data_IF_535427041327
#
_entry.id   IF_535427041327
#
_cell.length_a   1.000
_cell.length_b   1.000
_cell.length_c   1.000
_cell.angle_alpha   90.00
_cell.angle_beta   90.00
_cell.angle_gamma   90.00
#
_symmetry.space_group_name_H-M   'P 1'
#
loop_
_entity.id
_entity.type
_entity.pdbx_description
1 polymer ?
#
# COMPACT_ATOMS: atom_id res chain seq x y z
N UNK A 1 -15.17 -11.59 -33.05
CA UNK A 1 -14.02 -10.86 -33.40
C UNK A 1 -13.33 -12.39 -33.86
N UNK A 2 -12.71 -12.43 -34.54
CA UNK A 2 -11.61 -13.48 -34.88
C UNK A 2 -10.11 -12.88 -33.74
N UNK A 3 -9.73 -14.14 -33.08
CA UNK A 3 -8.76 -13.22 -32.24
C UNK A 3 -7.38 -13.17 -33.32
N UNK A 4 -6.86 -12.51 -33.59
CA UNK A 4 -5.48 -12.21 -34.17
C UNK A 4 -4.35 -13.12 -33.62
N UNK A 5 -3.73 -13.23 -34.56
CA UNK A 5 -2.31 -14.58 -34.15
C UNK A 5 -1.15 -13.73 -35.21
N UNK A 6 0.00 -13.89 -34.75
CA UNK A 6 1.07 -13.81 -35.66
C UNK A 6 2.51 -14.66 -35.41
N UNK A 7 2.30 -15.60 -36.06
CA UNK A 7 3.70 -16.56 -35.90
C UNK A 7 4.86 -15.81 -35.62
N UNK A 8 5.27 -15.30 -36.22
CA UNK A 8 6.71 -14.03 -36.20
C UNK A 8 6.77 -13.53 -35.15
N UNK A 9 5.78 -12.80 -34.49
CA UNK A 9 5.42 -12.14 -33.41
C UNK A 9 5.93 -13.35 -31.89
N UNK A 10 4.92 -14.50 -32.16
CA UNK A 10 5.11 -15.68 -31.46
C UNK A 10 6.75 -15.99 -31.36
N UNK A 11 7.50 -16.29 -32.34
CA UNK A 11 8.74 -16.38 -33.15
C UNK A 11 9.93 -15.40 -32.20
N UNK A 12 9.07 -13.97 -32.13
CA UNK A 12 10.09 -13.28 -31.39
C UNK A 12 9.45 -13.17 -29.89
N UNK A 13 9.33 -13.94 -29.06
CA UNK A 13 8.96 -14.56 -27.79
C UNK A 13 7.83 -13.35 -27.41
N UNK A 14 6.74 -12.74 -27.86
CA UNK A 14 5.68 -12.52 -27.47
C UNK A 14 4.19 -13.23 -28.40
N UNK A 15 3.61 -13.94 -27.08
CA UNK A 15 2.30 -14.49 -27.51
C UNK A 15 1.28 -14.13 -27.88
N UNK A 16 0.45 -13.25 -28.64
CA UNK A 16 -0.64 -12.63 -28.24
C UNK A 16 -2.13 -13.48 -27.95
N UNK A 17 -1.99 -14.94 -28.13
CA UNK A 17 -3.24 -15.31 -27.72
C UNK A 17 -2.99 -15.82 -26.42
N UNK A 18 -2.17 -15.60 -25.71
CA UNK A 18 -1.93 -16.02 -24.13
C UNK A 18 -2.16 -14.80 -24.01
N UNK A 19 -1.96 -13.36 -23.92
CA UNK A 19 -2.66 -12.00 -23.66
C UNK A 19 -3.99 -12.17 -23.81
N UNK A 20 -5.13 -12.58 -24.63
CA UNK A 20 -6.59 -13.03 -24.62
C UNK A 20 -6.58 -13.88 -23.67
N UNK A 21 -5.84 -15.19 -23.55
CA UNK A 21 -6.49 -16.03 -22.38
C UNK A 21 -6.51 -15.15 -21.14
N UNK A 22 -5.37 -14.52 -20.62
CA UNK A 22 -5.40 -13.35 -20.01
C UNK A 22 -6.23 -12.87 -19.21
N UNK A 23 -6.56 -12.04 -20.37
CA UNK A 23 -8.03 -10.96 -20.37
C UNK A 23 -9.23 -11.54 -19.31
N UNK A 24 -9.79 -13.10 -20.40
CA UNK A 24 -10.77 -13.84 -20.23
C UNK A 24 -10.51 -14.19 -18.81
N UNK A 25 -9.49 -14.84 -18.01
CA UNK A 25 -9.41 -15.25 -17.01
C UNK A 25 -9.90 -14.44 -15.53
N UNK A 26 -9.18 -12.54 -16.13
CA UNK A 26 -9.02 -11.56 -15.53
C UNK A 26 -10.68 -11.01 -14.88
N UNK A 27 -11.09 -11.25 -15.91
CA UNK A 27 -12.78 -10.55 -16.07
C UNK A 27 -13.46 -10.33 -15.06
N UNK A 28 -13.73 -11.64 -14.28
CA UNK A 28 -14.06 -12.07 -13.07
C UNK A 28 -13.90 -11.17 -11.55
N UNK A 29 -12.63 -11.08 -11.84
CA UNK A 29 -11.73 -9.74 -10.80
C UNK A 29 -12.17 -8.79 -10.78
N UNK A 30 -11.83 -8.10 -12.05
CA UNK A 30 -12.31 -6.93 -12.23
C UNK A 30 -13.71 -6.49 -11.90
N UNK A 31 -14.75 -7.15 -12.36
CA UNK A 31 -15.51 -6.72 -12.19
C UNK A 31 -16.60 -6.79 -10.54
N UNK A 32 -15.36 -7.83 -9.95
CA UNK A 32 -15.75 -7.33 -8.03
C UNK A 32 -15.40 -5.90 -7.73
N UNK A 33 -14.37 -5.07 -8.69
CA UNK A 33 -13.80 -3.90 -8.27
C UNK A 33 -15.09 -2.64 -8.58
N UNK A 34 -16.23 -2.86 -9.22
CA UNK A 34 -17.39 -1.77 -10.31
C UNK A 34 -17.53 -1.14 -9.08
N UNK A 35 -17.74 0.02 -8.76
CA UNK A 35 -18.31 1.42 -8.21
C UNK A 35 -18.90 1.70 -9.06
N UNK A 36 -20.44 2.16 -8.43
CA UNK A 36 -21.30 3.13 -9.33
C UNK A 36 -20.73 4.37 -10.81
N UNK A 37 -19.67 5.00 -10.71
CA UNK A 37 -18.81 5.43 -11.28
C UNK A 37 -18.59 5.16 -12.62
N UNK A 38 -17.85 3.74 -12.25
CA UNK A 38 -17.10 2.98 -13.31
C UNK A 38 -17.75 2.62 -14.53
N UNK A 39 -17.09 2.85 -15.93
CA UNK A 39 -18.46 3.16 -16.99
C UNK A 39 -17.91 2.08 -17.62
N UNK A 40 -18.79 1.32 -18.71
CA UNK A 40 -17.85 0.16 -19.28
C UNK A 40 -17.22 -0.96 -18.88
N UNK A 41 -16.09 -1.71 -18.73
CA UNK A 41 -15.30 -2.90 -18.91
C UNK A 41 -14.35 -3.08 -19.70
N UNK A 42 -13.48 -4.28 -19.25
CA UNK A 42 -12.21 -4.41 -20.10
C UNK A 42 -11.96 -4.47 -21.64
N UNK A 43 -11.62 -3.67 -21.80
CA UNK A 43 -11.18 -3.81 -23.56
C UNK A 43 -11.18 -3.02 -24.40
N UNK A 44 -11.20 -1.78 -23.57
CA UNK A 44 -11.47 -0.06 -23.94
C UNK A 44 -9.76 0.13 -23.99
N UNK A 45 -9.78 1.37 -24.45
CA UNK A 45 -8.28 2.04 -25.00
C UNK A 45 -8.08 2.79 -23.68
N UNK A 46 -9.09 3.61 -22.99
CA UNK A 46 -9.27 3.97 -21.57
C UNK A 46 -10.63 3.48 -21.09
N UNK A 47 -10.33 3.34 -19.31
CA UNK A 47 -11.22 3.10 -18.33
C UNK A 47 -11.67 4.61 -17.90
N UNK A 48 -12.99 4.66 -18.04
CA UNK A 48 -13.74 5.84 -18.01
C UNK A 48 -14.59 5.67 -16.37
N UNK A 49 -14.42 6.58 -16.03
CA UNK A 49 -15.41 7.10 -14.49
C UNK A 49 -16.40 8.23 -14.05
N UNK A 50 -17.03 8.00 -14.41
CA UNK A 50 -18.34 9.30 -13.63
C UNK A 50 -17.98 10.04 -12.60
N UNK A 51 -17.71 11.36 -12.35
CA UNK A 51 -17.46 12.04 -10.96
C UNK A 51 -18.57 12.26 -10.54
N UNK A 52 -18.95 11.48 -9.11
CA UNK A 52 -20.38 12.02 -8.49
C UNK A 52 -19.75 12.98 -7.72
N UNK A 53 -20.75 14.44 -7.81
CA UNK A 53 -20.50 15.74 -7.82
C UNK A 53 -20.90 15.82 -6.46
N UNK A 54 -21.81 15.28 -5.59
CA UNK A 54 -22.71 15.03 -4.33
C UNK A 54 -21.21 15.30 -3.72
N UNK A 55 -21.45 16.64 -3.09
CA UNK A 55 -21.31 17.78 -1.97
C UNK A 55 -19.86 18.00 -2.33
N UNK A 56 -19.33 18.48 -3.62
CA UNK A 56 -17.87 18.55 -4.24
C UNK A 56 -18.49 19.99 -5.05
N UNK A 57 -18.33 21.10 -4.53
CA UNK A 57 -18.04 22.54 -5.17
C UNK A 57 -16.61 22.43 -5.75
N UNK A 58 -15.68 22.23 -5.56
CA UNK A 58 -14.58 22.64 -5.77
C UNK A 58 -13.72 21.32 -6.06
N UNK A 59 -13.92 20.13 -6.38
CA UNK A 59 -12.71 19.24 -6.69
C UNK A 59 -11.71 19.19 -7.01
N UNK A 60 -10.57 18.38 -5.96
CA UNK A 60 -9.27 18.53 -6.61
C UNK A 60 -9.14 16.95 -7.00
N UNK A 61 -8.26 16.63 -7.59
CA UNK A 61 -7.85 15.31 -8.16
C UNK A 61 -6.44 14.80 -7.26
N UNK A 62 -6.44 13.71 -6.69
CA UNK A 62 -5.06 13.30 -6.01
C UNK A 62 -4.77 12.12 -6.71
N UNK A 63 -3.55 11.94 -7.08
CA UNK A 63 -2.82 10.82 -7.79
C UNK A 63 -1.85 10.39 -7.33
N UNK A 64 -2.08 8.86 -6.74
CA UNK A 64 -0.53 8.15 -6.28
C UNK A 64 0.02 7.04 -7.25
N UNK A 65 1.35 7.14 -7.94
CA UNK A 65 1.89 5.51 -8.43
C UNK A 65 3.42 4.97 -7.49
N UNK A 66 2.78 3.67 -7.45
CA UNK A 66 3.98 3.05 -6.34
C UNK A 66 3.81 1.46 -7.27
N UNK A 67 5.11 0.50 -6.89
CA UNK A 67 5.08 -0.75 -7.31
C UNK A 67 5.13 -1.03 -6.02
N UNK A 68 5.43 -2.65 -6.37
CA UNK A 68 5.71 -3.70 -4.70
C UNK A 68 6.79 -4.10 -3.89
N UNK A 69 8.03 -3.50 -5.23
CA UNK A 69 9.92 -3.65 -4.96
C UNK A 69 10.09 -5.27 -4.86
N UNK A 70 11.17 -4.87 -3.86
CA UNK A 70 12.13 -6.04 -4.05
C UNK A 70 11.08 -7.41 -3.43
N UNK A 71 10.26 -7.13 -2.78
CA UNK A 71 9.30 -8.11 -1.97
C UNK A 71 8.87 -9.52 -3.88
N UNK A 72 8.30 -8.48 -4.39
CA UNK A 72 8.27 -9.94 -5.49
C UNK A 72 9.32 -10.89 -5.69
N UNK A 73 10.62 -11.01 -5.12
CA UNK A 73 11.64 -12.02 -5.39
C UNK A 73 11.15 -13.09 -4.26
N UNK A 74 10.22 -12.77 -3.02
CA UNK A 74 9.52 -13.88 -2.54
C UNK A 74 8.06 -14.40 -3.06
N UNK A 75 7.55 -13.74 -3.95
CA UNK A 75 6.22 -13.97 -3.93
C UNK A 75 6.60 -14.93 -5.09
N UNK A 76 7.85 -14.70 -6.12
CA UNK A 76 8.16 -15.90 -7.50
C UNK A 76 8.63 -16.73 -6.68
N UNK A 77 9.16 -16.95 -5.67
CA UNK A 77 10.12 -18.31 -4.90
C UNK A 77 9.25 -18.98 -4.28
N UNK A 78 7.96 -18.55 -4.06
CA UNK A 78 7.06 -19.46 -3.37
C UNK A 78 5.87 -19.12 -4.69
N UNK A 79 5.95 -19.20 -5.51
CA UNK A 79 5.01 -19.35 -6.59
C UNK A 79 3.57 -18.45 -6.21
N UNK A 80 3.21 -17.51 -5.43
CA UNK A 80 2.28 -17.05 -4.58
C UNK A 80 2.38 -15.27 -5.36
N UNK A 81 1.49 -15.19 -5.74
CA UNK A 81 1.65 -14.33 -6.69
C UNK A 81 0.04 -13.55 -6.47
N UNK A 82 -0.93 -13.88 -6.00
CA UNK A 82 -2.43 -12.98 -5.88
C UNK A 82 -2.03 -12.03 -4.17
N UNK A 83 -1.35 -12.42 -3.50
CA UNK A 83 -1.29 -11.78 -2.10
C UNK A 83 -0.13 -10.17 -2.21
N UNK A 84 1.37 -10.34 -2.67
CA UNK A 84 2.06 -9.51 -2.69
C UNK A 84 1.72 -8.06 -3.82
N UNK A 85 0.74 -8.51 -4.65
CA UNK A 85 0.33 -7.10 -5.26
C UNK A 85 -0.63 -6.21 -4.39
N UNK A 86 -1.52 -7.14 -3.87
CA UNK A 86 -2.01 -6.19 -2.68
C UNK A 86 -1.03 -5.00 -2.32
N UNK A 87 0.21 -4.90 -2.09
CA UNK A 87 0.68 -4.07 -1.75
C UNK A 87 1.23 -2.95 -2.46
N UNK A 88 1.27 -3.20 -4.13
CA UNK A 88 1.09 -2.31 -5.10
C UNK A 88 -0.14 -0.93 -4.84
N UNK A 89 -1.46 -2.42 -4.83
CA UNK A 89 -2.33 -1.18 -4.48
C UNK A 89 -2.40 -0.15 -3.09
N UNK A 90 -1.93 -0.82 -2.14
CA UNK A 90 -2.00 -0.45 -0.84
C UNK A 90 -1.20 0.78 -1.21
N UNK A 91 0.25 0.99 -1.61
CA UNK A 91 1.28 1.83 -1.43
C UNK A 91 0.41 3.14 -2.26
N UNK A 92 -0.04 3.14 -3.03
CA UNK A 92 -0.90 3.57 -4.13
C UNK A 92 -2.19 4.57 -3.47
N UNK A 93 -2.95 4.06 -2.70
CA UNK A 93 -3.99 4.34 -2.16
C UNK A 93 -4.20 5.09 -1.03
N UNK A 94 -3.48 4.40 0.02
CA UNK A 94 -3.07 4.47 1.41
C UNK A 94 -2.32 6.16 1.05
N UNK A 95 -1.36 6.87 0.19
CA UNK A 95 -0.59 7.58 -0.30
C UNK A 95 -1.74 9.00 -0.44
N UNK A 96 -2.77 8.45 -1.18
CA UNK A 96 -3.71 9.56 -1.61
C UNK A 96 -4.53 9.76 -0.42
N UNK A 97 -5.15 9.07 0.64
CA UNK A 97 -5.73 9.29 1.71
C UNK A 97 -5.04 10.07 2.45
N UNK A 98 -3.97 10.11 3.03
CA UNK A 98 -2.78 11.22 3.50
C UNK A 98 -3.15 12.46 3.16
N UNK A 99 -4.17 12.74 2.00
CA UNK A 99 -4.52 13.98 1.70
C UNK A 99 -5.86 14.35 1.67
N UNK A 100 -6.64 13.15 2.29
CA UNK A 100 -8.14 13.32 2.12
C UNK A 100 -8.96 12.85 1.58
N UNK A 101 -8.20 12.56 0.41
CA UNK A 101 -8.47 12.37 -0.96
C UNK A 101 -9.38 10.39 -1.06
N UNK A 102 -10.76 10.54 -1.39
CA UNK A 102 -11.30 9.03 -1.40
C UNK A 102 -10.88 8.57 -2.85
N UNK A 103 -10.26 7.63 -2.81
CA UNK A 103 -9.65 6.89 -4.00
C UNK A 103 -10.85 6.26 -4.82
N UNK A 104 -10.36 6.35 -6.05
CA UNK A 104 -11.81 6.15 -7.39
C UNK A 104 -11.95 5.64 -7.99
N UNK A 105 -10.18 5.55 -8.75
CA UNK A 105 -9.94 4.54 -9.83
C UNK A 105 -8.58 3.86 -10.00
N UNK A 106 -7.89 2.43 -9.96
CA UNK A 106 -6.84 2.29 -10.51
C UNK A 106 -6.82 1.49 -12.03
N UNK A 107 -5.50 1.78 -11.91
CA UNK A 107 -4.56 1.10 -13.03
C UNK A 107 -3.57 0.64 -12.88
N UNK A 108 -3.27 -0.71 -13.40
CA UNK A 108 -1.78 -1.33 -13.00
C UNK A 108 -1.06 -1.88 -14.23
N UNK A 109 0.01 -1.90 -14.17
CA UNK A 109 1.10 -2.16 -15.50
C UNK A 109 1.75 -3.26 -14.67
N UNK A 110 1.62 -3.99 -15.78
CA UNK A 110 2.39 -5.87 -15.47
C UNK A 110 3.68 -5.88 -16.55
N UNK A 111 4.52 -5.75 -16.40
CA UNK A 111 6.02 -5.96 -17.26
C UNK A 111 6.34 -7.38 -16.74
N UNK A 112 6.06 -8.23 -17.39
CA UNK A 112 7.00 -9.41 -17.57
C UNK A 112 7.90 -10.22 -18.35
N UNK A 113 8.60 -11.44 -17.81
CA UNK A 113 9.39 -11.78 -19.01
C UNK A 113 8.91 -12.82 -20.21
N UNK A 114 7.37 -13.45 -19.72
CA UNK A 114 6.72 -13.98 -20.72
C UNK A 114 5.45 -14.12 -19.71
N UNK A 115 4.27 -13.96 -20.89
CA UNK A 115 2.76 -13.94 -19.80
C UNK A 115 2.48 -15.22 -20.01
N UNK A 116 2.05 -15.78 -18.54
CA UNK A 116 1.60 -17.34 -18.43
C UNK A 116 -0.15 -16.66 -17.72
N UNK A 117 -1.13 -16.91 -18.89
CA UNK A 117 -2.59 -16.59 -18.33
C UNK A 117 -3.26 -16.80 -16.96
N UNK A 118 -2.42 -17.69 -16.35
CA UNK A 118 -3.28 -18.02 -14.92
C UNK A 118 -1.94 -17.31 -13.93
N UNK A 119 -0.83 -17.09 -14.14
CA UNK A 119 0.08 -16.68 -13.33
C UNK A 119 -0.56 -14.74 -13.35
N UNK A 120 -1.12 -13.96 -14.48
CA UNK A 120 -1.41 -13.00 -14.89
C UNK A 120 -2.70 -12.62 -14.27
N UNK A 121 -3.73 -13.73 -14.46
CA UNK A 121 -4.86 -13.39 -13.81
C UNK A 121 -4.84 -13.76 -12.15
N UNK A 122 -3.68 -14.42 -11.61
CA UNK A 122 -3.67 -14.49 -9.86
C UNK A 122 -3.05 -13.27 -9.55
N UNK A 123 -2.05 -12.81 -10.32
CA UNK A 123 -1.81 -10.94 -9.99
C UNK A 123 -2.34 -9.78 -9.90
N UNK A 124 -3.87 -9.86 -11.54
CA UNK A 124 -4.82 -9.14 -11.10
C UNK A 124 -5.87 -9.79 -10.38
N UNK A 125 -6.09 -10.83 -9.93
CA UNK A 125 -7.05 -10.79 -8.90
C UNK A 125 -6.75 -10.59 -7.30
N UNK A 126 -5.53 -10.43 -7.12
CA UNK A 126 -4.78 -9.86 -6.02
C UNK A 126 -4.49 -7.88 -5.87
N UNK A 127 -4.55 -7.84 -7.10
CA UNK A 127 -4.82 -6.41 -7.59
C UNK A 127 -6.11 -6.03 -7.64
N UNK A 128 -7.11 -6.28 -7.69
CA UNK A 128 -8.78 -5.96 -7.74
C UNK A 128 -8.90 -6.72 -6.20
N UNK A 129 -8.44 -7.49 -5.34
CA UNK A 129 -8.88 -7.60 -4.23
C UNK A 129 -8.18 -6.09 -3.46
N UNK A 130 -6.75 -5.63 -3.52
CA UNK A 130 -6.69 -4.39 -3.07
C UNK A 130 -7.25 -3.40 -3.44
N UNK A 131 -7.96 -3.20 -4.52
CA UNK A 131 -9.45 -2.12 -5.16
C UNK A 131 -10.57 -2.16 -4.43
N UNK A 132 -10.95 -3.38 -4.26
CA UNK A 132 -12.06 -3.98 -3.53
C UNK A 132 -12.18 -3.46 -1.78
N UNK A 133 -10.63 -3.37 -1.07
CA UNK A 133 -10.92 -2.76 0.00
C UNK A 133 -10.21 -1.77 0.03
N UNK A 134 -10.10 -0.84 -0.71
CA UNK A 134 -9.80 0.51 -0.93
C UNK A 134 -11.25 0.99 -1.07
N UNK A 135 -11.67 0.74 -2.13
CA UNK A 135 -13.38 1.23 -2.43
C UNK A 135 -13.14 1.83 -3.61
N UNK A 136 -12.28 1.10 -4.68
CA UNK A 136 -11.78 2.03 -5.49
C UNK A 136 -11.84 0.82 -7.03
N UNK A 137 -12.11 1.51 -8.22
CA UNK A 137 -12.70 0.56 -9.54
C UNK A 137 -11.27 0.00 -9.90
N UNK A 138 -11.02 -0.94 -10.30
CA UNK A 138 -10.10 -1.37 -11.35
C UNK A 138 -10.20 -1.15 -13.01
N UNK A 139 -10.38 -0.14 -13.54
CA UNK A 139 -10.93 0.55 -15.19
C UNK A 139 -10.02 0.30 -15.55
N UNK A 140 -8.97 -0.53 -15.64
CA UNK A 140 -7.93 -0.32 -16.81
C UNK A 140 -6.13 -1.19 -16.28
N UNK A 141 -5.80 -1.32 -17.47
CA UNK A 141 -4.24 -1.74 -17.11
C UNK A 141 -3.31 -2.23 -18.42
N UNK A 142 -2.32 -2.66 -18.30
CA UNK A 142 -1.49 -2.89 -18.69
C UNK A 142 -0.37 -4.29 -19.03
N UNK A 143 -0.55 -5.34 -19.75
CA UNK A 143 0.21 -6.50 -19.24
C UNK A 143 1.17 -6.38 -20.93
N UNK A 144 2.54 -6.23 -20.54
CA UNK A 144 3.73 -6.02 -21.39
C UNK A 144 4.60 -7.17 -21.13
N UNK A 145 4.77 -7.82 -22.29
CA UNK A 145 5.66 -9.34 -22.26
C UNK A 145 6.80 -8.47 -22.90
N UNK A 146 7.78 -8.71 -22.17
CA UNK A 146 9.16 -8.30 -22.81
C UNK A 146 10.24 -9.57 -22.33
N UNK A 147 10.47 -10.20 -23.51
CA UNK A 147 11.13 -11.01 -23.82
C UNK A 147 12.53 -10.44 -23.67
N UNK A 148 13.73 -11.27 -23.19
CA UNK A 148 15.06 -10.96 -23.18
C UNK A 148 15.35 -9.16 -21.93
N UNK A 149 14.17 -8.69 -21.04
CA UNK A 149 14.43 -7.86 -20.75
C UNK A 149 14.09 -7.94 -19.00
N UNK A 150 13.02 -9.35 -19.14
CA UNK A 150 12.98 -9.48 -17.82
C UNK A 150 13.19 -11.23 -18.02
N UNK A 151 13.64 -11.65 -17.07
CA UNK A 151 13.56 -13.75 -17.01
C UNK A 151 12.28 -14.04 -17.30
N UNK A 152 12.00 -15.17 -17.86
CA UNK A 152 10.78 -15.55 -18.56
C UNK A 152 9.83 -15.87 -17.57
N UNK A 153 10.33 -16.14 -15.88
CA UNK A 153 9.49 -16.19 -14.62
C UNK A 153 9.35 -15.39 -13.85
N UNK A 154 10.01 -13.97 -13.81
CA UNK A 154 9.94 -12.75 -13.33
C UNK A 154 8.77 -11.85 -14.05
N UNK A 155 8.34 -10.85 -12.94
CA UNK A 155 7.70 -9.59 -13.52
C UNK A 155 7.65 -8.24 -12.48
N UNK A 156 7.33 -7.29 -13.03
CA UNK A 156 7.36 -6.32 -12.27
C UNK A 156 6.18 -5.46 -12.02
N UNK A 157 5.44 -5.20 -11.08
CA UNK A 157 4.16 -4.49 -11.45
C UNK A 157 4.18 -2.63 -10.72
N UNK A 158 3.34 -2.32 -11.34
CA UNK A 158 3.65 -0.52 -11.59
C UNK A 158 1.90 -0.30 -10.96
N UNK A 159 1.22 0.16 -10.02
CA UNK A 159 0.06 0.70 -9.72
C UNK A 159 0.13 2.48 -10.09
N UNK A 160 -1.42 2.90 -10.43
CA UNK A 160 -1.59 4.39 -10.63
C UNK A 160 -3.00 4.12 -10.03
N UNK A 161 -3.08 5.32 -9.26
CA UNK A 161 -4.58 5.10 -8.40
C UNK A 161 -4.52 7.06 -8.36
N UNK A 162 -6.11 7.65 -8.64
CA UNK A 162 -6.90 8.78 -8.61
C UNK A 162 -8.28 8.81 -7.62
N UNK A 163 -7.76 9.79 -7.41
CA UNK A 163 -8.58 9.94 -5.53
C UNK A 163 -9.39 11.49 -5.88
N UNK A 164 -10.38 11.54 -5.37
CA UNK A 164 -11.10 12.96 -5.32
C UNK A 164 -11.10 13.71 -3.57
N UNK A 165 -11.00 14.41 -3.68
CA UNK A 165 -11.21 15.68 -2.29
C UNK A 165 -12.06 17.13 -2.25
N UNK A 166 -12.74 17.35 -1.85
CA UNK A 166 -13.29 18.38 -1.77
C UNK A 166 -12.14 19.61 -1.39
N UNK A 167 -12.09 20.62 -2.09
CA UNK A 167 -10.39 22.03 -2.09
C UNK A 167 -10.62 21.91 -0.35
N UNK A 168 -11.41 22.44 0.19
CA UNK A 168 -11.70 23.01 1.20
C UNK A 168 -11.42 21.38 2.66
N UNK A 169 -11.73 20.67 2.26
CA UNK A 169 -11.37 19.49 2.96
C UNK A 169 -10.18 18.43 2.48
N UNK A 170 -9.05 18.85 1.72
CA UNK A 170 -7.40 18.70 1.95
C UNK A 170 -7.29 18.92 3.22
N UNK A 171 -6.46 17.48 3.42
CA UNK A 171 -6.11 18.01 4.90
C UNK A 171 -4.53 18.75 5.18
N UNK A 172 -4.62 19.97 6.06
CA UNK A 172 -3.18 20.61 6.63
C UNK A 172 -2.92 20.62 7.65
N UNK A 173 -1.77 20.78 7.71
CA UNK A 173 -0.89 20.77 9.31
C UNK A 173 -1.23 22.07 10.29
N UNK A 174 -1.54 23.26 9.37
CA UNK A 174 -1.67 24.58 9.99
C UNK A 174 -2.21 25.10 11.23
N UNK A 175 -3.53 23.78 11.49
CA UNK A 175 -4.05 23.88 12.68
C UNK A 175 -3.51 22.79 13.61
N UNK A 176 -2.29 22.10 13.62
CA UNK A 176 -1.59 21.61 14.17
C UNK A 176 -0.70 22.46 15.45
N UNK A 177 -1.03 22.06 16.45
CA UNK A 177 0.03 22.39 17.79
C UNK A 177 0.35 21.74 18.91
N UNK A 178 1.45 21.92 19.87
CA UNK A 178 1.92 21.22 21.08
C UNK A 178 0.50 20.69 21.34
N UNK A 179 0.48 19.64 22.20
CA UNK A 179 -0.30 18.70 22.92
C UNK A 179 -1.61 17.80 22.20
N UNK A 180 -1.48 17.90 20.96
CA UNK A 180 -2.07 17.09 19.89
C UNK A 180 -1.97 15.69 19.56
N UNK A 181 -2.68 14.88 19.77
CA UNK A 181 -2.67 13.42 19.70
C UNK A 181 -2.16 12.70 18.48
N UNK A 182 -0.88 12.19 19.02
CA UNK A 182 -0.72 11.06 17.37
C UNK A 182 -1.13 9.74 17.52
N UNK A 183 -2.40 9.05 17.10
CA UNK A 183 -2.54 8.16 16.73
C UNK A 183 -2.04 6.81 16.01
N UNK A 184 -1.39 5.83 16.35
CA UNK A 184 -1.53 4.85 15.45
C UNK A 184 -2.27 3.79 15.07
N UNK A 185 -2.21 3.37 13.60
CA UNK A 185 -3.18 2.13 12.96
C UNK A 185 -1.98 1.28 12.54
N UNK A 186 -2.25 0.19 13.39
CA UNK A 186 -1.07 -0.80 13.02
C UNK A 186 -0.80 -1.50 11.18
N UNK A 187 0.74 -1.64 11.73
CA UNK A 187 0.70 -2.68 10.42
C UNK A 187 0.20 -3.99 10.73
N UNK A 188 -0.14 -4.64 9.61
CA UNK A 188 0.26 -6.20 8.87
C UNK A 188 1.91 -6.81 9.07
N UNK A 189 2.62 -6.08 9.51
CA UNK A 189 3.68 -6.30 9.42
C UNK A 189 4.86 -5.57 8.15
N UNK A 190 5.64 -6.39 7.98
CA UNK A 190 6.55 -5.07 7.12
C UNK A 190 6.49 -4.83 5.81
N UNK A 191 4.71 -4.48 5.29
CA UNK A 191 4.64 -4.68 4.03
C UNK A 191 5.17 -4.30 3.15
N UNK A 192 5.66 -3.63 2.28
CA UNK A 192 6.21 -3.45 1.21
C UNK A 192 7.77 -2.20 1.05
N UNK A 193 8.26 -1.72 2.45
CA UNK A 193 9.44 -1.51 2.04
C UNK A 193 10.21 -2.05 3.34
N UNK A 194 11.97 -1.80 2.81
CA UNK A 194 13.07 -2.51 3.12
C UNK A 194 13.55 -3.55 3.00
N UNK A 195 12.63 -4.42 1.84
CA UNK A 195 12.75 -5.88 1.56
C UNK A 195 14.36 -6.09 0.80
N UNK A 196 14.58 -5.30 0.13
CA UNK A 196 15.95 -5.37 -0.21
C UNK A 196 17.29 -5.66 1.00
N UNK A 197 16.89 -4.89 2.35
CA UNK A 197 17.85 -5.20 3.57
C UNK A 197 16.94 -7.01 4.22
N UNK A 198 15.79 -6.78 4.27
CA UNK A 198 15.32 -8.29 4.82
C UNK A 198 16.33 -9.31 3.78
N UNK A 199 16.11 -9.26 2.47
CA UNK A 199 16.44 -10.51 1.77
C UNK A 199 18.03 -10.63 1.88
N UNK A 200 18.58 -9.71 2.41
CA UNK A 200 19.97 -9.76 2.80
C UNK A 200 20.61 -10.62 4.39
N UNK A 201 19.36 -9.81 4.98
CA UNK A 201 19.65 -10.48 6.52
C UNK A 201 19.19 -11.96 6.16
N UNK A 202 18.11 -12.09 6.13
CA UNK A 202 17.83 -13.89 6.13
C UNK A 202 18.42 -14.43 4.54
N UNK A 203 19.13 -14.15 3.57
CA UNK A 203 19.91 -14.99 2.81
C UNK A 203 18.82 -15.48 2.20
N UNK A 204 17.62 -14.48 1.43
CA UNK A 204 16.40 -15.33 0.67
C UNK A 204 16.71 -16.29 -0.37
N UNK A 205 16.24 -17.63 -0.71
CA UNK A 205 16.37 -17.83 -1.30
C UNK A 205 15.70 -19.15 -1.56
N UNK A 206 14.94 -20.34 -2.14
CA UNK A 206 14.11 -21.15 -2.64
C UNK A 206 13.79 -22.41 -1.09
N UNK A 207 14.97 -21.97 -0.68
CA UNK A 207 15.41 -23.12 1.02
C UNK A 207 14.69 -22.29 2.63
N UNK A 208 15.43 -21.01 1.92
CA UNK A 208 14.74 -20.14 3.65
C UNK A 208 13.58 -19.20 3.43
N UNK A 209 12.60 -19.46 2.36
CA UNK A 209 11.23 -19.15 2.38
C UNK A 209 10.68 -19.70 2.82
N UNK A 210 10.64 -21.28 3.35
CA UNK A 210 10.10 -22.23 3.45
C UNK A 210 10.33 -22.77 5.40
N UNK A 211 11.81 -21.81 5.70
CA UNK A 211 12.03 -22.19 7.22
C UNK A 211 11.00 -21.51 8.34
N UNK A 212 10.83 -22.82 8.93
CA UNK A 212 10.18 -22.55 10.00
C UNK A 212 10.53 -21.91 11.04
N UNK A 213 9.83 -20.08 11.36
CA UNK A 213 9.93 -19.65 12.56
C UNK A 213 9.38 -19.72 14.13
N UNK A 214 9.85 -20.09 14.66
CA UNK A 214 8.86 -20.54 15.93
C UNK A 214 7.85 -19.69 16.50
N UNK A 215 8.82 -18.28 16.46
CA UNK A 215 8.67 -17.05 17.43
C UNK A 215 7.49 -16.29 16.15
N UNK A 216 7.14 -16.61 14.95
CA UNK A 216 6.01 -16.43 14.17
C UNK A 216 4.81 -17.20 13.96
N UNK A 217 5.31 -18.88 14.17
CA UNK A 217 4.00 -19.66 13.74
C UNK A 217 3.65 -20.04 12.63
N UNK A 218 4.73 -19.77 11.41
CA UNK A 218 4.53 -19.81 10.17
C UNK A 218 5.99 -19.87 9.74
N UNK A 219 6.45 -20.16 8.37
CA UNK A 219 7.17 -20.28 7.36
C UNK A 219 7.84 -18.49 7.34
N UNK A 220 9.06 -18.19 7.22
CA UNK A 220 9.41 -17.13 6.74
C UNK A 220 8.80 -16.15 5.53
N UNK A 221 8.99 -17.39 4.71
CA UNK A 221 8.50 -16.63 3.53
C UNK A 221 6.43 -16.14 3.65
N UNK A 222 5.85 -16.57 4.40
CA UNK A 222 4.76 -16.71 5.14
C UNK A 222 4.46 -15.23 5.64
N UNK A 223 5.34 -15.15 6.58
CA UNK A 223 5.37 -14.18 7.26
C UNK A 223 5.91 -12.49 6.78
N UNK A 224 6.86 -12.91 6.07
CA UNK A 224 7.39 -11.74 4.69
C UNK A 224 6.35 -11.23 3.87
N UNK A 225 5.51 -12.51 3.27
CA UNK A 225 4.28 -11.90 2.32
C UNK A 225 3.28 -11.50 2.54
N UNK A 226 2.67 -11.38 3.76
CA UNK A 226 1.78 -10.67 4.59
C UNK A 226 1.43 -9.39 3.65
N UNK A 227 0.34 -9.34 3.13
CA UNK A 227 0.05 -7.88 2.35
C UNK A 227 0.13 -6.30 2.94
N UNK A 228 0.42 -5.46 3.04
CA UNK A 228 0.13 -4.03 3.35
C UNK A 228 -1.46 -3.40 3.72
N UNK A 229 -1.62 -3.65 4.92
CA UNK A 229 -2.79 -2.68 5.28
C UNK A 229 -3.43 -1.92 4.34
N UNK A 230 -4.73 -2.03 3.97
CA UNK A 230 -5.01 -0.72 3.33
C UNK A 230 -6.05 -0.19 4.43
N UNK A 231 -5.47 1.50 4.56
CA UNK A 231 -6.54 2.25 5.46
C UNK A 231 -7.52 2.96 4.81
N UNK A 232 -7.84 3.13 3.45
CA UNK A 232 -8.78 3.92 3.34
C UNK A 232 -10.27 3.83 3.79
N UNK A 233 -10.62 3.16 3.97
CA UNK A 233 -12.09 2.76 4.95
C UNK A 233 -12.06 3.49 6.01
N UNK A 234 -11.27 3.03 6.80
CA UNK A 234 -11.23 3.60 8.27
C UNK A 234 -10.75 5.07 8.39
N UNK A 235 -9.96 5.36 7.61
CA UNK A 235 -9.89 6.78 7.82
C UNK A 235 -10.89 7.86 6.80
N UNK A 236 -11.00 7.59 6.19
CA UNK A 236 -12.85 8.28 5.24
C UNK A 236 -13.58 8.36 6.36
N UNK A 237 -13.90 7.24 7.11
CA UNK A 237 -14.81 7.42 8.52
C UNK A 237 -14.13 8.08 9.40
N UNK A 238 -13.24 8.47 9.80
CA UNK A 238 -12.61 9.23 10.71
C UNK A 238 -12.65 10.87 10.17
N UNK A 239 -12.38 10.47 9.14
CA UNK A 239 -12.68 12.29 8.51
C UNK A 239 -13.75 12.87 8.22
N UNK A 240 -15.13 12.06 8.33
CA UNK A 240 -16.57 12.23 8.58
C UNK A 240 -16.78 12.86 9.80
N UNK A 241 -15.81 12.54 11.04
CA UNK A 241 -16.52 12.36 12.30
C UNK A 241 -15.39 13.56 13.11
N UNK A 242 -14.12 13.44 13.10
CA UNK A 242 -13.19 14.36 13.64
C UNK A 242 -12.37 15.02 13.00
N UNK A 243 -11.87 16.20 13.34
CA UNK A 243 -10.93 16.72 12.82
C UNK A 243 -9.74 15.92 12.63
N UNK A 244 -9.07 16.01 11.46
CA UNK A 244 -7.36 15.47 11.35
C UNK A 244 -6.45 16.46 10.91
N UNK A 245 -5.63 16.63 11.60
CA UNK A 245 -4.47 17.83 11.15
C UNK A 245 -3.46 17.64 10.16
N UNK A 246 -3.18 16.22 10.27
CA UNK A 246 -2.36 15.31 9.38
C UNK A 246 -2.79 14.16 9.12
N UNK A 247 -2.28 13.18 8.65
CA UNK A 247 -1.80 11.71 7.83
C UNK A 247 -0.78 11.51 7.05
N UNK A 248 0.14 10.44 8.10
CA UNK A 248 1.30 9.96 7.66
C UNK A 248 1.33 8.20 7.36
N UNK A 249 1.48 8.56 6.17
CA UNK A 249 1.75 6.55 6.02
C UNK A 249 3.02 6.51 6.10
N UNK A 250 3.48 5.24 6.94
CA UNK A 250 5.02 4.99 7.07
C UNK A 250 5.24 3.84 6.35
N UNK A 251 5.92 4.60 5.15
CA UNK A 251 6.70 3.77 4.14
C UNK A 251 8.38 3.43 4.33
N UNK A 252 9.24 3.62 3.14
CA UNK A 252 10.72 3.79 3.06
C UNK A 252 11.10 4.85 4.07
N UNK A 253 11.71 4.43 4.64
CA UNK A 253 12.86 5.63 5.53
C UNK A 253 11.72 5.45 7.14
N UNK A 254 11.02 4.96 6.92
CA UNK A 254 10.71 4.78 8.44
C UNK A 254 9.76 5.89 9.57
N UNK A 255 9.81 6.04 10.51
CA UNK A 255 9.28 6.86 11.72
C UNK A 255 9.94 8.16 10.82
N UNK A 256 11.53 8.47 11.07
CA UNK A 256 12.19 9.52 10.71
C UNK A 256 12.41 10.25 9.72
N UNK A 257 11.84 9.45 8.52
CA UNK A 257 11.87 10.89 7.04
C UNK A 257 10.29 10.47 7.42
N UNK A 258 9.39 9.90 7.20
CA UNK A 258 8.00 10.18 7.20
C UNK A 258 7.05 10.94 8.18
N UNK A 259 7.52 11.04 9.33
CA UNK A 259 6.64 11.55 10.50
C UNK A 259 6.58 13.01 10.43
N UNK A 260 8.07 13.44 10.01
CA UNK A 260 8.36 14.86 9.72
C UNK A 260 7.60 15.55 8.59
N UNK A 261 7.45 14.75 7.77
CA UNK A 261 6.55 15.43 6.03
C UNK A 261 5.41 15.87 6.52
N UNK A 262 4.54 15.19 7.66
CA UNK A 262 3.26 15.37 8.03
C UNK A 262 2.83 16.50 9.32
N UNK A 263 3.85 17.07 9.89
CA UNK A 263 4.08 17.78 11.17
C UNK A 263 4.17 19.42 10.58
N UNK A 264 3.52 20.27 11.48
CA UNK A 264 3.62 21.48 11.09
C UNK A 264 4.96 22.45 11.35
N UNK A 265 5.27 23.42 11.17
CA UNK A 265 6.85 23.92 11.53
C UNK A 265 6.48 24.34 12.99
N UNK A 266 7.72 24.20 13.62
CA UNK A 266 8.01 24.09 15.10
C UNK A 266 7.58 22.74 15.70
N UNK A 267 7.02 21.87 15.23
CA UNK A 267 6.33 20.76 15.44
C UNK A 267 7.23 19.49 15.46
N UNK A 268 7.74 18.77 16.92
CA UNK A 268 8.05 17.24 16.48
C UNK A 268 7.26 16.14 16.73
N UNK A 269 7.41 14.82 16.48
CA UNK A 269 6.89 14.40 16.86
C UNK A 269 7.37 13.37 18.06
N UNK A 270 6.74 13.37 19.02
CA UNK A 270 7.04 12.82 20.49
C UNK A 270 6.43 11.31 20.86
N UNK A 271 7.18 10.13 20.66
CA UNK A 271 6.68 8.69 20.37
C UNK A 271 7.02 8.07 21.39
N UNK A 272 6.21 7.33 22.54
CA UNK A 272 6.75 6.93 23.55
C UNK A 272 6.75 5.25 23.48
N UNK A 273 8.46 4.54 23.20
CA UNK A 273 8.40 3.32 22.60
C UNK A 273 7.81 2.48 22.99
N UNK A 274 7.48 2.04 24.23
CA UNK A 274 6.62 1.70 25.23
C UNK A 274 5.50 1.18 24.78
N UNK A 275 4.33 2.46 24.39
CA UNK A 275 3.09 1.73 23.54
C UNK A 275 3.08 1.51 22.11
N UNK A 276 4.63 1.29 22.11
CA UNK A 276 4.50 0.72 20.00
C UNK A 276 4.17 -0.78 20.24
N UNK A 277 3.15 -1.19 19.39
CA UNK A 277 2.50 -2.76 19.54
C UNK A 277 3.71 -3.21 17.85
N UNK A 278 4.72 -3.53 18.43
CA UNK A 278 5.79 -4.22 17.32
C UNK A 278 5.44 -5.30 17.33
N UNK A 279 5.61 -5.81 16.08
CA UNK A 279 5.40 -7.23 15.76
C UNK A 279 6.77 -8.01 15.71
N UNK A 280 6.51 -9.32 16.17
CA UNK A 280 7.78 -10.06 16.50
C UNK A 280 8.44 -10.37 15.32
N UNK A 281 8.53 -10.05 13.94
CA UNK A 281 8.85 -10.07 12.67
C UNK A 281 10.26 -9.06 12.75
N UNK A 282 10.00 -7.60 13.38
CA UNK A 282 10.53 -6.61 13.40
C UNK A 282 11.74 -6.93 14.03
N UNK A 283 11.77 -7.63 15.24
CA UNK A 283 13.01 -7.72 16.38
C UNK A 283 13.87 -8.98 15.73
N UNK A 284 12.86 -10.38 15.29
CA UNK A 284 14.01 -10.97 14.47
C UNK A 284 14.63 -10.51 13.33
N UNK A 285 14.21 -9.56 12.20
CA UNK A 285 15.37 -8.79 11.56
C UNK A 285 16.43 -8.09 12.01
N UNK A 286 16.37 -7.50 13.21
CA UNK A 286 16.73 -6.52 14.05
C UNK A 286 17.99 -7.64 14.46
N UNK A 287 17.98 -9.01 15.15
CA UNK A 287 18.57 -9.88 15.89
C UNK A 287 19.40 -10.69 14.45
N UNK A 288 18.60 -10.93 13.79
CA UNK A 288 19.88 -11.94 12.36
C UNK A 288 20.50 -10.70 12.14
N UNK A 289 19.81 -9.77 11.74
CA UNK A 289 20.90 -8.58 10.96
C UNK A 289 21.91 -8.26 11.42
N UNK A 290 21.77 -7.99 12.95
CA UNK A 290 22.87 -6.61 13.79
C UNK A 290 22.48 -5.82 13.69
N UNK A 291 21.17 -5.14 13.31
CA UNK A 291 20.93 -3.87 12.81
C UNK A 291 20.38 -2.77 13.99
N UNK A 292 21.18 -1.49 14.48
CA UNK A 292 20.94 -0.98 15.14
C UNK A 292 19.47 -0.36 15.56
N UNK A 293 19.03 0.20 16.59
CA UNK A 293 17.68 0.61 16.66
C UNK A 293 17.45 1.76 16.02
N UNK A 294 17.90 2.76 15.89
CA UNK A 294 18.05 3.89 15.09
C UNK A 294 17.68 3.46 13.79
N UNK A 295 18.61 2.14 13.14
CA UNK A 295 18.43 1.80 11.57
C UNK A 295 17.08 1.19 11.41
N UNK A 296 16.47 0.27 12.30
CA UNK A 296 15.11 -0.09 12.25
C UNK A 296 14.40 0.50 12.21
N UNK A 297 13.87 1.93 12.89
CA UNK A 297 13.29 3.12 12.84
C UNK A 297 13.30 3.85 11.63
N UNK A 298 14.72 3.90 10.73
CA UNK A 298 14.50 4.48 9.61
C UNK A 298 14.46 3.63 8.64
N UNK A 299 14.57 2.57 8.67
CA UNK A 299 14.08 1.35 7.17
C UNK A 299 12.81 1.18 7.40
N UNK A 300 11.62 0.47 8.47
CA UNK A 300 10.68 0.19 8.70
C UNK A 300 9.88 0.86 9.46
N UNK A 301 8.39 0.32 9.05
CA UNK A 301 7.55 0.36 9.88
C UNK A 301 7.05 0.95 11.71
N UNK A 302 8.19 -0.13 11.77
CA UNK A 302 8.00 -0.87 13.42
C UNK A 302 6.97 -1.20 13.98
N UNK A 303 5.68 -1.75 13.12
CA UNK A 303 4.29 -1.85 13.89
C UNK A 303 3.14 -0.85 13.53
N UNK A 304 3.92 0.12 13.03
CA UNK A 304 2.67 1.63 12.69
C UNK A 304 2.87 1.47 11.06
N UNK A 305 1.79 1.17 10.48
CA UNK A 305 1.72 1.67 8.73
C UNK A 305 1.11 2.93 8.93
N UNK A 306 0.18 3.36 9.71
CA UNK A 306 -0.37 4.89 9.34
C UNK A 306 -0.50 5.42 10.53
N UNK A 307 0.10 7.13 11.24
CA UNK A 307 -0.64 7.65 11.52
C UNK A 307 -1.53 9.05 11.50
N UNK A 308 -1.87 8.96 12.62
CA UNK A 308 -3.07 10.05 12.05
C UNK A 308 -2.69 11.39 13.27
N UNK A 309 -3.01 12.63 12.88
CA UNK A 309 -3.01 13.39 14.38
C UNK A 309 -4.32 14.46 14.99
N UNK A 310 -4.97 14.37 15.51
CA UNK A 310 -6.26 15.05 16.07
C UNK A 310 -5.53 15.92 16.75
N UNK A 311 -6.55 16.77 17.12
CA UNK A 311 -6.94 17.72 18.14
C UNK A 311 -7.09 16.85 19.56
N UNK A 312 -6.18 17.25 21.08
CA UNK A 312 -6.15 16.08 22.23
C UNK A 312 -7.70 15.86 22.58
N UNK A 313 -8.63 16.73 22.53
CA UNK A 313 -9.85 16.44 23.09
C UNK A 313 -10.86 15.90 21.79
N UNK A 314 -10.12 15.14 21.20
CA UNK A 314 -10.63 14.27 20.16
C UNK A 314 -10.43 13.33 19.78
N UNK A 315 -9.16 12.55 20.59
CA UNK A 315 -8.52 11.34 20.76
C UNK A 315 -9.21 10.30 20.80
N UNK A 316 -10.17 10.28 22.23
CA UNK A 316 -10.71 9.42 22.52
C UNK A 316 -11.61 8.70 21.07
N UNK A 317 -12.45 10.03 21.02
CA UNK A 317 -13.51 10.14 19.55
C UNK A 317 -12.71 9.19 19.02
N UNK A 318 -11.31 10.12 18.13
CA UNK A 318 -11.15 9.18 16.95
C UNK A 318 -10.60 7.68 17.21
N UNK A 319 -10.08 7.56 17.99
CA UNK A 319 -9.52 6.09 18.89
C UNK A 319 -11.03 4.88 18.54
N UNK A 320 -12.27 5.35 19.01
CA UNK A 320 -13.67 4.79 19.52
C UNK A 320 -13.77 4.67 17.64
N UNK A 321 -14.05 5.85 16.85
CA UNK A 321 -14.39 5.79 15.61
C UNK A 321 -13.45 4.64 14.29
N UNK A 322 -11.81 4.69 14.54
CA UNK A 322 -11.11 3.89 14.01
C UNK A 322 -11.45 1.99 14.61
N UNK A 323 -11.52 1.70 15.49
CA UNK A 323 -11.92 0.46 16.34
C UNK A 323 -13.28 0.20 15.35
N UNK A 324 -14.32 1.23 16.09
CA UNK A 324 -15.70 0.58 14.97
C UNK A 324 -15.32 -0.08 13.55
N UNK A 325 -14.49 0.71 12.99
CA UNK A 325 -14.23 0.38 11.52
C UNK A 325 -12.90 -0.36 11.40
N UNK A 326 -12.95 -1.27 12.04
CA UNK A 326 -12.02 -2.53 12.12
C UNK A 326 -10.39 -2.50 12.41
N UNK A 327 -9.92 -0.95 12.78
CA UNK A 327 -8.54 -0.71 13.20
C UNK A 327 -8.52 -0.92 14.51
N UNK A 328 -7.70 -1.55 14.87
CA UNK A 328 -6.95 -1.49 16.53
C UNK A 328 -6.04 -0.57 16.98
N UNK A 329 -6.16 0.55 16.42
CA UNK A 329 -5.80 2.03 16.29
C UNK A 329 -5.28 2.27 18.22
N UNK A 330 -4.39 2.75 18.21
CA UNK A 330 -4.10 3.14 20.22
C UNK A 330 -3.25 4.16 19.80
N UNK A 331 -3.34 5.14 20.91
CA UNK A 331 -2.16 6.60 21.40
C UNK A 331 -0.52 6.10 21.30
N UNK A 332 0.12 6.24 20.47
CA UNK A 332 1.31 6.31 20.28
C UNK A 332 2.11 7.33 20.68
N UNK A 333 2.18 8.55 21.35
CA UNK A 333 2.54 9.62 21.31
C UNK A 333 1.85 10.92 21.00
N UNK A 334 2.25 12.45 21.51
CA UNK A 334 2.02 13.70 21.08
C UNK A 334 2.74 14.34 19.95
N UNK A 335 2.38 15.67 19.35
CA UNK A 335 3.09 16.59 19.18
C UNK A 335 3.55 17.59 20.05
N UNK A 336 5.13 17.62 19.99
CA UNK A 336 5.63 18.85 20.74
C UNK A 336 5.68 19.79 20.05
N UNK A 337 6.72 20.71 21.19
CA UNK A 337 7.05 21.62 20.18
C UNK A 337 8.60 21.93 20.18
N UNK A 338 9.06 21.97 18.98
CA UNK A 338 10.57 21.68 18.48
C UNK A 338 11.01 22.90 17.32
N UNK A 339 12.64 23.35 17.35
CA UNK A 339 13.19 23.97 16.88
C UNK A 339 13.10 23.72 15.43
N UNK A 340 13.36 22.29 14.80
CA UNK A 340 13.08 21.88 13.61
C UNK A 340 11.94 20.51 13.48
N UNK A 341 11.63 20.44 12.74
CA UNK A 341 10.50 18.79 12.49
C UNK A 341 11.26 17.40 12.31
N UNK A 342 10.89 16.64 13.34
CA UNK A 342 11.41 15.62 13.38
C UNK A 342 11.17 14.56 14.68
N UNK A 343 11.49 13.51 15.18
CA UNK A 343 10.99 12.23 15.86
C UNK A 343 11.53 12.04 17.13
N UNK A 344 11.37 12.38 18.27
CA UNK A 344 11.35 12.18 19.25
C UNK A 344 11.21 10.53 19.73
N UNK A 345 12.23 9.68 19.86
CA UNK A 345 11.56 8.28 20.62
C UNK A 345 12.52 7.95 21.78
N UNK A 346 11.47 7.66 22.98
CA UNK A 346 11.57 8.41 24.13
C UNK A 346 10.94 6.80 25.02
#
# INVERSE_FOLDING_TARGET
MEKSFSESYKAAGVDITAGYAAVELMKQHVARTMTPGAIGGLGGFGGLFELDMTGLEHPVLVSGTDGVGTKLKLAILMDKHNTVVIDGVAMCVNDIITCGAKPLIFLDYIACGKVVPEKVAAIVSGVAEGCVQAGAALVGGETAEMPGFYPENEYDLAGFAVGVVEKSKIIDNTQMRPGDAIIALPSSGVHSNGFSLVRRVFGINEKTVWHYEADLGKSLGEALLVPTRIYVKPVLALLEKVPVYAICHITGGGFYENLPRALADGCVARIEKAKLRTPAIFELIRKTGNISEHDMYNTFNMGVGMAVVVPAEHADEALAVLRENGEDAYFMGEVAEGAEKGVELW
#
